data_IF_326065380643
#
_entry.id   IF_326065380643
#
_cell.length_a   1.000
_cell.length_b   1.000
_cell.length_c   1.000
_cell.angle_alpha   90.00
_cell.angle_beta   90.00
_cell.angle_gamma   90.00
#
_symmetry.space_group_name_H-M   'P 1'
#
loop_
_entity.id
_entity.type
_entity.pdbx_description
1 polymer ?
#
# COMPACT_ATOMS: atom_id res chain seq x y z
N UNK A 1 9.49 -10.78 -2.57
CA UNK A 1 9.70 -9.53 -3.11
C UNK A 1 9.90 -8.31 -2.37
N UNK A 2 10.08 -7.49 -1.89
CA UNK A 2 9.78 -6.09 -1.05
C UNK A 2 9.64 -5.49 -1.84
N UNK A 3 8.54 -4.36 -1.71
CA UNK A 3 8.57 -2.79 -2.15
C UNK A 3 8.68 -2.13 -1.55
N UNK A 4 9.36 -1.08 -1.75
CA UNK A 4 10.12 0.35 -0.64
C UNK A 4 8.94 1.41 -1.10
N UNK A 5 8.59 1.82 -0.12
CA UNK A 5 8.24 3.57 -0.33
C UNK A 5 9.55 4.54 -0.55
N UNK A 6 8.64 6.01 -0.67
CA UNK A 6 9.45 6.87 -1.44
C UNK A 6 10.60 7.07 -0.12
N UNK A 7 10.59 6.80 1.15
CA UNK A 7 11.50 7.12 2.28
C UNK A 7 12.63 5.66 2.53
N UNK A 8 12.26 4.54 1.76
CA UNK A 8 12.82 3.51 1.64
C UNK A 8 12.26 2.49 2.33
N UNK A 9 11.57 2.93 3.32
CA UNK A 9 10.81 2.13 4.17
C UNK A 9 9.57 1.06 3.32
N UNK A 10 10.21 -0.49 4.23
CA UNK A 10 9.28 -1.28 3.35
C UNK A 10 8.00 -1.32 3.73
N UNK A 11 7.15 -1.27 3.03
CA UNK A 11 5.04 -1.51 2.64
C UNK A 11 5.13 -2.95 3.65
N UNK A 12 4.12 -2.85 4.47
CA UNK A 12 3.64 -3.92 5.30
C UNK A 12 1.72 -3.52 4.76
N UNK A 13 1.24 -5.35 5.12
CA UNK A 13 0.14 -5.12 5.46
C UNK A 13 -0.15 -4.28 6.53
N UNK A 14 -1.55 -3.56 5.84
CA UNK A 14 -2.37 -2.84 6.62
C UNK A 14 -1.58 -0.80 6.60
N UNK A 15 -0.67 -1.16 5.87
CA UNK A 15 0.23 0.18 5.80
C UNK A 15 -0.90 1.21 4.81
N UNK A 16 -1.20 2.05 4.85
CA UNK A 16 -2.51 2.85 4.05
C UNK A 16 -0.91 3.66 3.06
N UNK A 17 -1.38 3.62 2.03
CA UNK A 17 -0.52 4.30 0.72
C UNK A 17 -1.05 5.35 0.09
N UNK A 18 -0.13 6.49 -0.44
CA UNK A 18 -0.47 7.21 -1.65
C UNK A 18 0.25 7.22 -2.34
N UNK A 19 -0.49 6.60 -3.51
CA UNK A 19 0.51 7.01 -4.78
C UNK A 19 0.82 8.29 -5.56
N UNK A 20 2.04 8.59 -5.34
CA UNK A 20 2.74 9.47 -5.95
C UNK A 20 2.50 10.44 -7.21
N UNK A 21 2.15 9.87 -8.45
CA UNK A 21 1.23 10.33 -9.35
C UNK A 21 -0.03 10.38 -9.40
N UNK A 22 -0.91 9.82 -9.36
CA UNK A 22 -2.28 10.21 -8.85
C UNK A 22 -2.73 10.61 -7.38
N UNK A 23 -1.65 10.46 -6.73
CA UNK A 23 -2.88 11.21 -5.52
C UNK A 23 -3.56 9.85 -5.10
N UNK A 24 -4.00 8.69 -5.28
CA UNK A 24 -4.76 7.75 -5.02
C UNK A 24 -4.43 7.44 -3.80
N UNK A 25 -5.57 7.22 -2.72
CA UNK A 25 -4.68 6.74 -1.46
C UNK A 25 -5.76 4.95 -1.48
N UNK A 26 -4.57 3.71 -0.93
CA UNK A 26 -4.83 2.50 -1.08
C UNK A 26 -4.33 1.79 -0.05
N UNK A 27 -5.14 1.29 0.69
CA UNK A 27 -4.68 0.03 1.81
C UNK A 27 -4.21 -1.33 0.98
N UNK A 28 -3.27 -2.06 2.05
CA UNK A 28 -2.14 -3.02 1.43
C UNK A 28 -2.98 -3.88 2.77
N UNK A 29 -2.95 -4.40 2.25
CA UNK A 29 -3.76 -6.52 2.68
C UNK A 29 -3.11 -7.76 2.06
N UNK A 30 -4.18 -8.62 2.78
CA UNK A 30 -3.15 -9.34 1.82
C UNK A 30 -3.77 -10.66 1.98
N UNK A 31 -3.85 -11.09 0.62
CA UNK A 31 -4.81 -11.65 -0.46
C UNK A 31 -4.84 -13.20 -0.03
N UNK A 32 -5.93 -14.22 -0.04
CA UNK A 32 -6.16 -15.63 -0.07
C UNK A 32 -5.34 -16.66 -0.38
N UNK A 33 -4.10 -16.00 -1.04
CA UNK A 33 -2.87 -16.72 -1.43
C UNK A 33 -1.74 -15.99 -0.65
N UNK A 34 -1.91 -15.19 0.17
CA UNK A 34 -0.62 -14.81 1.25
C UNK A 34 0.27 -13.49 0.21
N UNK A 35 -0.46 -13.27 -0.68
CA UNK A 35 0.25 -12.01 -1.59
C UNK A 35 -0.27 -10.93 -0.97
N UNK A 36 0.39 -9.86 -0.78
CA UNK A 36 0.25 -8.45 -0.57
C UNK A 36 0.01 -7.60 -1.92
N UNK A 37 -1.71 -7.02 -1.62
CA UNK A 37 -2.22 -6.12 -2.68
C UNK A 37 -2.47 -4.76 -2.01
N UNK A 38 -2.59 -3.89 -2.96
CA UNK A 38 -3.27 -2.52 -2.32
C UNK A 38 -4.65 -2.60 -3.13
N UNK A 39 -5.90 -1.96 -1.97
CA UNK A 39 -6.87 -1.93 -2.55
C UNK A 39 -7.46 -0.82 -2.09
N UNK A 40 -8.36 -0.06 -3.12
CA UNK A 40 -9.39 1.05 -2.54
C UNK A 40 -10.29 0.90 -3.23
N UNK A 41 -11.72 0.78 -1.86
CA UNK A 41 -12.71 0.47 -2.47
C UNK A 41 -13.77 1.55 -2.46
N UNK A 42 -13.31 2.55 -2.58
CA UNK A 42 -14.36 3.96 -3.05
C UNK A 42 -14.20 4.20 -4.61
N UNK A 43 -12.88 4.02 -5.32
CA UNK A 43 -13.18 3.68 -6.56
C UNK A 43 -12.51 2.54 -7.46
N UNK A 44 -12.76 1.14 -6.61
CA UNK A 44 -12.42 -0.02 -7.12
C UNK A 44 -11.20 -0.38 -7.42
N UNK A 45 -10.33 0.37 -7.14
CA UNK A 45 -8.96 0.06 -7.39
C UNK A 45 -8.35 -1.34 -6.10
N UNK A 46 -7.68 -2.09 -7.07
CA UNK A 46 -7.32 -3.77 -6.25
C UNK A 46 -6.18 -3.90 -7.35
N UNK A 47 -4.92 -3.81 -7.04
CA UNK A 47 -4.33 -4.67 -7.69
C UNK A 47 -2.80 -5.23 -6.50
N UNK A 48 -2.37 -6.07 -7.26
CA UNK A 48 -0.94 -6.54 -6.42
C UNK A 48 0.24 -5.32 -6.58
N UNK A 49 0.67 -5.73 -5.21
CA UNK A 49 1.71 -4.29 -4.81
C UNK A 49 3.06 -4.22 -5.28
N UNK A 50 3.51 -5.33 -5.87
CA UNK A 50 4.67 -6.17 -6.60
C UNK A 50 4.14 -5.07 -8.71
N UNK A 51 3.51 -4.80 -8.74
CA UNK A 51 3.29 -4.32 -10.05
C UNK A 51 3.95 -2.21 -9.57
N UNK A 52 3.89 -1.45 -8.29
CA UNK A 52 4.57 -0.81 -8.29
C UNK A 52 6.03 -0.73 -8.09
N UNK A 53 6.57 -0.19 -9.06
CA UNK A 53 7.84 -0.07 -8.20
C UNK A 53 8.37 0.90 -6.77
N UNK A 54 9.18 0.53 -6.37
CA UNK A 54 10.14 1.30 -5.34
C UNK A 54 10.07 2.82 -5.41
N UNK A 55 9.49 3.31 -4.63
CA UNK A 55 9.32 5.22 -4.33
C UNK A 55 8.12 5.17 -5.14
N UNK A 56 7.03 4.93 -5.49
CA UNK A 56 5.96 5.52 -6.17
C UNK A 56 4.75 5.00 -5.32
N UNK A 57 5.02 5.12 -4.42
CA UNK A 57 3.92 4.91 -3.11
C UNK A 57 4.54 5.52 -1.90
N UNK A 58 3.55 6.24 -1.07
CA UNK A 58 4.28 6.74 0.00
C UNK A 58 3.27 6.30 1.15
N UNK A 59 4.22 5.47 2.13
CA UNK A 59 3.02 5.29 3.41
C UNK A 59 2.42 6.71 4.71
N UNK A 60 1.27 6.81 4.05
CA UNK A 60 0.76 7.85 5.36
C UNK A 60 0.46 7.48 6.42
N UNK A 61 0.46 6.11 6.71
CA UNK A 61 0.10 5.86 8.14
C UNK A 61 -0.33 4.12 7.76
N UNK A 62 -0.76 3.80 9.29
CA UNK A 62 -0.66 1.71 9.27
C UNK A 62 -1.85 1.78 10.24
N UNK A 63 -3.21 1.14 8.91
CA UNK A 63 -4.21 1.16 9.59
C UNK A 63 -4.82 -0.08 10.91
N UNK A 64 -3.76 -0.61 11.23
CA UNK A 64 -4.16 -1.62 11.93
C UNK A 64 -3.40 -1.30 13.24
N UNK A 65 -2.46 0.22 13.80
CA UNK A 65 -2.64 1.09 14.95
C UNK A 65 -3.55 2.10 15.32
N UNK A 66 -4.10 1.80 16.21
CA UNK A 66 -4.56 3.21 16.87
C UNK A 66 -4.16 4.04 18.11
N UNK A 67 -3.39 5.28 17.70
CA UNK A 67 -3.04 6.33 18.74
C UNK A 67 -4.22 6.29 19.79
N UNK A 68 -4.62 5.66 20.94
CA UNK A 68 -4.88 5.92 21.86
C UNK A 68 -4.36 6.70 23.31
#
# INVERSE_FOLDING_TARGET
>A
MTVLDITGKTIKEYDVCRAVATDEMMIVLKNKKGKLIVKNSIIGLSDFLDVYPNGELQVVGNAAVSFT
#
